data_IF_754119528021
#
_entry.id   IF_754119528021
#
_cell.length_a   1.000
_cell.length_b   1.000
_cell.length_c   1.000
_cell.angle_alpha   90.00
_cell.angle_beta   90.00
_cell.angle_gamma   90.00
#
_symmetry.space_group_name_H-M   'P 1'
#
loop_
_entity.id
_entity.type
_entity.pdbx_description
1 polymer ?
#
# COMPACT_ATOMS: atom_id res chain seq x y z
N UNK A 1 11.91 -3.29 9.46
CA UNK A 1 11.19 -2.66 10.24
C UNK A 1 10.19 -4.30 10.87
N UNK A 2 9.43 -4.38 11.57
CA UNK A 2 8.34 -5.69 11.77
C UNK A 2 7.66 -5.39 10.83
N UNK A 3 7.03 -6.91 10.62
CA UNK A 3 5.91 -6.48 8.93
C UNK A 3 4.87 -6.32 9.26
N UNK A 4 4.20 -6.81 11.12
CA UNK A 4 3.27 -5.86 11.51
C UNK A 4 2.50 -4.50 11.71
N UNK A 5 3.96 -3.70 12.06
CA UNK A 5 4.23 -2.17 11.60
C UNK A 5 4.01 -1.93 10.81
N UNK A 6 4.44 -2.57 9.56
CA UNK A 6 4.76 -2.01 7.92
C UNK A 6 3.48 -2.30 7.65
N UNK A 7 2.37 -2.94 7.94
CA UNK A 7 0.92 -2.94 7.54
C UNK A 7 0.23 -2.49 7.89
N UNK A 8 -0.12 -2.47 9.28
CA UNK A 8 -0.50 -0.91 9.84
C UNK A 8 -0.53 -0.30 9.71
N UNK A 9 1.28 0.84 9.42
CA UNK A 9 0.83 1.66 8.65
C UNK A 9 0.63 1.76 7.24
N UNK A 10 0.77 1.04 6.11
CA UNK A 10 0.28 1.07 4.82
C UNK A 10 -1.23 1.12 5.14
N UNK A 11 -1.92 0.14 6.22
CA UNK A 11 -3.36 0.45 6.36
C UNK A 11 -4.28 1.86 6.53
N UNK A 12 -3.31 2.24 7.94
CA UNK A 12 -3.46 3.93 8.23
C UNK A 12 -3.47 4.62 7.43
N UNK A 13 -2.58 4.91 6.53
CA UNK A 13 -2.06 5.61 5.17
C UNK A 13 -3.59 5.27 4.28
N UNK A 14 -3.90 4.44 3.56
CA UNK A 14 -4.76 3.99 3.15
C UNK A 14 -6.05 4.78 3.65
N UNK A 15 -6.62 4.40 4.63
CA UNK A 15 -7.71 4.80 5.25
C UNK A 15 -7.93 6.32 5.71
N UNK A 16 -6.41 7.08 5.29
CA UNK A 16 -6.67 8.23 5.98
C UNK A 16 -7.00 9.30 4.42
N UNK A 17 -6.68 8.33 3.05
CA UNK A 17 -6.91 9.06 1.58
C UNK A 17 -7.67 8.65 1.71
N UNK A 18 -8.08 7.26 1.85
CA UNK A 18 -9.69 7.19 1.54
C UNK A 18 -10.77 8.19 1.85
N UNK A 19 -10.90 8.83 2.75
CA UNK A 19 -11.53 10.07 3.10
C UNK A 19 -11.43 11.26 2.25
N UNK A 20 -10.24 11.31 1.44
CA UNK A 20 -10.20 12.44 0.39
C UNK A 20 -10.45 12.35 -0.85
N UNK A 21 -10.04 11.11 -1.71
CA UNK A 21 -9.34 10.73 -2.42
C UNK A 21 -10.56 9.85 -3.04
N UNK A 22 -11.55 9.09 -2.13
CA UNK A 22 -12.72 8.04 -3.05
C UNK A 22 -12.22 6.94 -3.57
N UNK A 23 -12.60 6.85 -5.30
CA UNK A 23 -11.93 5.47 -5.62
C UNK A 23 -10.78 5.98 -5.91
N UNK A 24 -9.87 7.09 -5.82
CA UNK A 24 -8.54 7.37 -6.42
C UNK A 24 -7.53 6.74 -5.17
N UNK A 25 -8.50 6.38 -4.08
CA UNK A 25 -7.57 6.28 -2.86
C UNK A 25 -6.18 5.01 -3.05
N UNK A 26 -6.35 4.43 -3.91
CA UNK A 26 -5.61 3.33 -3.99
C UNK A 26 -4.41 3.82 -5.12
N UNK A 27 -4.40 4.73 -6.01
CA UNK A 27 -3.26 5.32 -6.83
C UNK A 27 -2.56 6.26 -5.82
N UNK A 28 -3.61 7.09 -5.23
CA UNK A 28 -3.06 8.03 -4.12
C UNK A 28 -2.02 7.83 -3.07
N UNK A 29 -2.61 6.56 -1.96
CA UNK A 29 -1.66 5.50 -1.47
C UNK A 29 -0.41 4.97 -2.09
N UNK A 30 -0.51 4.47 -3.58
CA UNK A 30 0.91 4.06 -3.75
C UNK A 30 1.73 5.34 -4.17
N UNK A 31 0.83 6.43 -4.93
CA UNK A 31 1.74 7.72 -4.72
C UNK A 31 2.34 8.40 -3.42
N UNK A 32 1.75 8.44 -2.59
CA UNK A 32 2.09 8.89 -1.14
C UNK A 32 3.29 7.91 -0.45
N UNK A 33 3.25 6.19 -0.73
CA UNK A 33 4.14 5.44 -0.41
C UNK A 33 5.48 5.69 -1.40
N UNK A 34 5.55 5.96 -2.46
CA UNK A 34 6.69 6.33 -3.49
C UNK A 34 7.44 7.36 -2.70
N UNK A 35 6.78 8.33 -2.52
CA UNK A 35 7.48 9.64 -2.22
C UNK A 35 8.03 9.63 -0.52
N UNK A 36 7.64 9.14 0.40
CA UNK A 36 7.88 8.96 1.46
C UNK A 36 8.44 7.70 2.03
N UNK A 37 7.86 6.29 2.19
CA UNK A 37 8.54 5.05 2.18
C UNK A 37 10.11 4.78 1.26
N UNK A 38 10.92 4.27 2.19
CA UNK A 38 12.35 3.86 1.95
C UNK A 38 12.04 2.80 0.77
N UNK A 39 13.14 2.43 -0.56
CA UNK A 39 13.03 1.02 -1.29
C UNK A 39 13.07 0.56 -0.14
N UNK A 40 13.47 -0.06 0.98
CA UNK A 40 13.22 -1.31 0.89
C UNK A 40 11.84 -1.43 1.79
N UNK A 41 11.23 -0.45 2.34
CA UNK A 41 9.57 -0.60 3.03
C UNK A 41 8.64 -1.19 1.93
N UNK A 42 9.02 -0.56 0.37
CA UNK A 42 7.81 -0.71 -0.59
C UNK A 42 8.52 -2.46 -1.56
N UNK A 43 9.74 -2.30 -1.01
CA UNK A 43 9.88 -3.88 -1.86
C UNK A 43 9.46 -4.83 -0.70
N UNK A 44 8.93 -4.87 0.59
CA UNK A 44 8.99 -5.68 1.73
C UNK A 44 6.88 -5.50 1.55
N UNK A 45 6.39 -4.37 1.08
CA UNK A 45 4.77 -4.46 0.70
C UNK A 45 5.08 -5.07 -0.18
N UNK A 46 5.16 -4.66 -1.47
CA UNK A 46 5.28 -5.17 -2.30
C UNK A 46 5.04 -7.05 -2.62
N UNK A 47 6.27 -7.25 -1.90
CA UNK A 47 6.36 -8.62 -1.54
C UNK A 47 5.02 -9.38 -1.13
N UNK A 48 4.74 -8.84 -0.07
CA UNK A 48 3.32 -9.34 1.00
C UNK A 48 2.15 -9.00 0.36
N UNK A 49 1.61 -7.99 -0.99
CA UNK A 49 0.65 -7.58 -1.43
C UNK A 49 0.71 -9.13 -2.40
N UNK A 50 1.76 -8.93 -3.10
CA UNK A 50 1.47 -10.40 -4.13
C UNK A 50 1.90 -11.50 -3.53
N UNK A 51 1.61 -11.69 -1.90
CA UNK A 51 1.59 -13.07 -1.41
C UNK A 51 0.32 -13.15 -0.74
N UNK A 52 -0.71 -12.24 -1.59
CA UNK A 52 -2.25 -12.36 -0.70
C UNK A 52 -2.46 -11.46 0.04
N UNK A 53 -1.69 -10.31 0.45
CA UNK A 53 -1.46 -9.31 1.31
C UNK A 53 -2.23 -9.01 2.80
N UNK A 54 -2.51 -10.50 3.11
CA UNK A 54 -2.96 -11.10 4.71
C UNK A 54 -2.93 -9.65 5.17
N UNK A 55 -4.27 -9.23 6.19
CA UNK A 55 -4.33 -8.07 7.23
C UNK A 55 -4.25 -6.45 6.40
N UNK A 56 -3.81 -6.78 4.91
CA UNK A 56 -3.61 -5.33 4.21
C UNK A 56 -5.50 -4.72 4.00
N UNK A 57 -5.48 -4.02 4.54
CA UNK A 57 -6.68 -2.89 3.87
C UNK A 57 -6.80 -3.23 1.67
N UNK A 58 -7.99 -3.54 1.29
CA UNK A 58 -8.03 -3.44 0.32
C UNK A 58 -7.29 -1.97 -0.68
N UNK A 59 -7.05 -1.35 -0.34
CA UNK A 59 -6.62 -0.05 -0.92
C UNK A 59 -4.86 0.09 -0.39
N UNK A 60 -4.43 -0.61 0.57
CA UNK A 60 -3.21 -0.57 0.57
C UNK A 60 -2.79 -2.08 0.29
N UNK A 61 -3.86 -2.98 0.16
CA UNK A 61 -3.48 -3.84 -1.18
C UNK A 61 -3.12 -3.50 -2.60
N UNK A 62 -4.15 -2.96 -2.85
CA UNK A 62 -3.85 -2.50 -4.28
C UNK A 62 -2.85 -1.12 -4.72
N UNK A 63 -2.78 -0.38 -3.93
CA UNK A 63 -1.37 0.46 -3.41
C UNK A 63 -0.18 -0.55 -3.79
N UNK A 64 -0.04 -2.06 -3.26
CA UNK A 64 1.20 -2.70 -2.61
C UNK A 64 1.44 -3.22 -4.42
N UNK A 65 0.43 -3.95 -4.82
CA UNK A 65 0.42 -4.10 -6.27
C UNK A 65 1.15 -2.91 -7.16
N UNK A 66 0.33 -2.10 -7.40
CA UNK A 66 0.20 -0.69 -8.00
C UNK A 66 1.83 -0.50 -7.92
N UNK A 67 2.42 -0.49 -6.82
CA UNK A 67 3.92 -0.15 -6.90
C UNK A 67 5.01 -1.49 -7.30
N UNK A 68 4.51 -2.35 -7.07
CA UNK A 68 4.94 -3.72 -7.86
C UNK A 68 4.94 -3.67 -9.47
N UNK A 69 4.05 -3.10 -10.45
CA UNK A 69 3.91 -2.49 -11.52
C UNK A 69 2.77 -3.53 -11.93
N UNK A 70 2.14 -4.32 -11.76
CA UNK A 70 0.94 -5.09 -11.47
C UNK A 70 -0.04 -4.20 -11.75
N UNK A 71 -0.56 -4.49 -12.59
CA UNK A 71 -2.01 -3.76 -13.72
C UNK A 71 -2.89 -4.37 -12.36
N UNK A 72 -3.43 -3.41 -11.54
CA UNK A 72 -4.44 -3.52 -10.81
C UNK A 72 -5.68 -3.32 -12.09
N UNK A 73 -6.81 -4.68 -12.18
CA UNK A 73 -8.12 -4.39 -13.10
C UNK A 73 -9.05 -3.44 -12.36
#
# INVERSE_FOLDING_TARGET
MKREILIRMANEIARNLRAQAGDEAGSATAAHLRSFWTPGMRAELIAHAKAGGEDLDPIALEAGLRLGGAAVP
#
